data_IF_809715456323
#
_entry.id   IF_809715456323
#
_cell.length_a   1.000
_cell.length_b   1.000
_cell.length_c   1.000
_cell.angle_alpha   90.00
_cell.angle_beta   90.00
_cell.angle_gamma   90.00
#
_symmetry.space_group_name_H-M   'P 1'
#
loop_
_entity.id
_entity.type
_entity.pdbx_description
1 polymer ?
#
# COMPACT_ATOMS: atom_id res chain seq x y z
N UNK A 1 -6.40 49.08 15.98
CA UNK A 1 -7.67 48.21 16.02
C UNK A 1 -8.40 48.21 14.67
N UNK A 2 -8.85 47.69 14.21
CA UNK A 2 -9.18 47.72 12.92
C UNK A 2 -10.76 47.22 13.04
N UNK A 3 -11.45 48.77 12.61
CA UNK A 3 -12.73 48.53 12.84
C UNK A 3 -13.64 47.75 12.24
N UNK A 4 -14.36 46.41 13.15
CA UNK A 4 -15.63 46.11 12.50
C UNK A 4 -16.29 46.44 11.48
N UNK A 5 -16.58 46.71 10.09
CA UNK A 5 -17.69 47.92 9.70
C UNK A 5 -18.99 46.61 9.41
N UNK A 6 -20.01 47.52 9.48
CA UNK A 6 -21.03 46.48 9.10
C UNK A 6 -21.65 45.58 8.45
N UNK A 7 -20.79 45.95 7.49
CA UNK A 7 -20.49 45.03 6.42
C UNK A 7 -19.55 43.61 6.24
N UNK A 8 -18.98 43.72 6.95
CA UNK A 8 -18.11 42.70 7.37
C UNK A 8 -19.10 41.87 8.30
N UNK A 9 -19.95 42.62 9.65
CA UNK A 9 -20.57 41.68 10.61
C UNK A 9 -21.38 40.72 9.57
N UNK A 10 -22.44 41.86 8.83
CA UNK A 10 -23.55 41.23 7.38
C UNK A 10 -22.69 39.94 6.94
N UNK A 11 -21.25 39.83 6.62
CA UNK A 11 -20.61 38.92 5.75
C UNK A 11 -20.58 37.34 6.92
N UNK A 12 -20.31 37.85 7.92
CA UNK A 12 -20.26 36.72 9.03
C UNK A 12 -21.33 36.24 9.61
N UNK A 13 -22.38 36.70 9.73
CA UNK A 13 -23.53 36.51 9.68
C UNK A 13 -24.15 35.49 8.74
N UNK A 14 -24.17 36.13 7.80
CA UNK A 14 -24.53 35.50 6.46
C UNK A 14 -23.95 33.92 6.01
N UNK A 15 -22.85 34.20 6.23
CA UNK A 15 -21.81 32.20 6.26
C UNK A 15 -22.61 31.99 7.37
N UNK A 16 -22.55 32.22 8.62
CA UNK A 16 -22.90 31.74 9.99
C UNK A 16 -24.56 31.15 9.22
N UNK A 17 -25.39 31.78 9.05
CA UNK A 17 -26.58 31.23 8.28
C UNK A 17 -26.74 30.58 7.10
N UNK A 18 -25.50 30.44 6.35
CA UNK A 18 -25.40 29.07 5.31
C UNK A 18 -24.53 28.23 5.58
N UNK A 19 -23.71 28.40 6.82
CA UNK A 19 -23.19 26.99 8.14
C UNK A 19 -23.98 26.54 8.88
N UNK A 20 -25.04 26.99 8.72
CA UNK A 20 -26.22 26.95 10.16
C UNK A 20 -26.39 25.84 11.05
N UNK A 21 -25.30 24.35 10.68
CA UNK A 21 -25.88 23.83 11.62
C UNK A 21 -24.24 23.01 11.94
N UNK A 22 -23.97 23.50 13.01
CA UNK A 22 -22.08 22.79 13.44
C UNK A 22 -22.31 21.78 13.68
N UNK A 23 -23.26 21.14 14.06
CA UNK A 23 -23.52 19.49 14.30
C UNK A 23 -23.64 19.07 13.20
N UNK A 24 -24.29 19.43 12.02
CA UNK A 24 -23.84 18.82 10.36
C UNK A 24 -22.50 19.30 9.76
N UNK A 25 -22.16 20.24 10.20
CA UNK A 25 -20.71 20.60 9.69
C UNK A 25 -19.90 19.60 10.50
N UNK A 26 -19.74 19.27 11.67
CA UNK A 26 -18.87 18.44 12.49
C UNK A 26 -19.18 16.82 11.35
N UNK A 27 -20.04 16.53 11.48
CA UNK A 27 -21.00 15.15 11.39
C UNK A 27 -19.93 14.71 10.00
N UNK A 28 -20.46 16.07 8.96
CA UNK A 28 -19.53 16.09 7.76
C UNK A 28 -18.16 15.92 7.55
N UNK A 29 -17.50 16.76 8.43
CA UNK A 29 -15.99 16.69 8.08
C UNK A 29 -15.65 15.14 8.90
N UNK A 30 -16.61 14.88 10.01
CA UNK A 30 -15.96 13.59 10.37
C UNK A 30 -16.10 12.36 9.77
N UNK A 31 -17.18 12.20 8.75
CA UNK A 31 -17.54 11.25 8.04
C UNK A 31 -16.80 11.62 6.90
N UNK A 32 -16.33 12.49 5.93
CA UNK A 32 -14.83 12.87 5.50
C UNK A 32 -13.76 12.67 5.79
N UNK A 33 -13.37 12.59 7.14
CA UNK A 33 -12.19 12.04 7.17
C UNK A 33 -12.38 10.27 7.38
N UNK A 34 -12.88 9.91 8.25
CA UNK A 34 -13.29 8.19 7.56
C UNK A 34 -13.25 7.95 6.61
N UNK A 35 -13.86 8.57 5.36
CA UNK A 35 -13.58 8.02 3.94
C UNK A 35 -12.58 7.83 3.37
N UNK A 36 -11.72 9.86 3.77
CA UNK A 36 -10.19 9.52 2.98
C UNK A 36 -9.22 8.73 4.11
N UNK A 37 -9.21 8.69 5.56
CA UNK A 37 -8.43 7.46 6.32
C UNK A 37 -9.20 6.31 5.75
N UNK A 38 -9.72 5.84 5.18
CA UNK A 38 -10.53 4.42 4.85
C UNK A 38 -9.79 4.70 3.48
N UNK A 39 -9.41 5.46 3.05
CA UNK A 39 -9.18 5.22 1.33
C UNK A 39 -7.41 4.96 0.98
N UNK A 40 -6.97 5.77 2.26
CA UNK A 40 -5.66 5.64 2.12
C UNK A 40 -5.22 4.21 2.74
N UNK A 41 -6.16 3.94 3.68
CA UNK A 41 -5.85 2.60 4.41
C UNK A 41 -5.55 1.56 3.37
N UNK A 42 -6.66 1.86 2.68
CA UNK A 42 -7.47 0.42 1.60
C UNK A 42 -6.02 0.76 0.71
N UNK A 43 -6.05 1.83 -0.08
CA UNK A 43 -4.02 1.89 -1.00
C UNK A 43 -3.05 1.53 -0.37
N UNK A 44 -2.66 1.81 0.82
CA UNK A 44 -1.67 0.98 1.65
C UNK A 44 -1.51 -0.32 1.20
N UNK A 45 -2.95 -0.80 1.91
CA UNK A 45 -2.71 -2.80 1.86
C UNK A 45 -3.14 -2.77 0.22
N UNK A 46 -3.59 -2.30 -0.48
CA UNK A 46 -3.05 -2.89 -1.81
C UNK A 46 -1.87 -2.69 -2.40
N UNK A 47 -1.09 -1.94 -2.20
CA UNK A 47 0.43 -1.62 -2.85
C UNK A 47 1.05 -2.31 -1.44
N UNK A 48 1.20 -2.53 -0.45
CA UNK A 48 1.78 -3.53 0.48
C UNK A 48 1.05 -5.34 -0.22
N UNK A 49 -0.06 -5.37 -0.70
CA UNK A 49 -0.27 -6.08 -1.08
C UNK A 49 -0.14 -6.91 -2.58
N UNK A 50 0.52 -5.95 -3.39
CA UNK A 50 1.21 -5.93 -4.56
C UNK A 50 2.75 -6.29 -4.69
N UNK A 51 3.09 -5.67 -3.68
CA UNK A 51 4.37 -5.71 -3.47
C UNK A 51 4.91 -6.96 -2.74
N UNK A 52 4.53 -7.36 -1.49
CA UNK A 52 4.28 -8.78 -1.40
C UNK A 52 3.98 -9.71 -1.62
N UNK A 53 3.06 -9.60 -3.00
CA UNK A 53 2.47 -10.40 -4.10
C UNK A 53 3.65 -10.86 -4.78
N UNK A 54 4.28 -9.62 -5.72
CA UNK A 54 5.59 -9.76 -6.39
C UNK A 54 6.78 -10.44 -5.96
N UNK A 55 7.09 -10.42 -4.73
CA UNK A 55 8.30 -10.84 -4.43
C UNK A 55 7.88 -12.14 -4.12
N UNK A 56 7.16 -12.74 -3.44
CA UNK A 56 6.45 -14.46 -3.35
C UNK A 56 5.89 -14.92 -4.82
N UNK A 57 5.89 -13.94 -6.03
CA UNK A 57 5.76 -14.34 -7.29
C UNK A 57 7.71 -14.70 -7.56
N UNK A 58 8.41 -13.90 -7.41
CA UNK A 58 9.33 -14.01 -7.85
C UNK A 58 10.36 -15.12 -7.22
N UNK A 59 10.05 -15.23 -6.05
CA UNK A 59 10.69 -16.46 -5.27
C UNK A 59 10.41 -17.93 -5.69
N UNK A 60 8.90 -18.22 -5.69
CA UNK A 60 8.50 -19.45 -6.18
C UNK A 60 8.88 -19.24 -7.71
N UNK A 61 8.64 -18.39 -8.34
CA UNK A 61 9.33 -18.79 -9.91
C UNK A 61 10.89 -19.55 -9.86
N UNK A 62 11.56 -18.54 -8.66
CA UNK A 62 12.99 -19.08 -8.69
C UNK A 62 13.23 -20.47 -8.74
N UNK A 63 12.28 -20.86 -7.56
CA UNK A 63 12.49 -22.28 -6.68
C UNK A 63 12.08 -23.31 -7.62
N UNK A 64 10.87 -23.11 -8.78
CA UNK A 64 10.18 -23.66 -9.88
C UNK A 64 11.55 -23.91 -10.94
N UNK A 65 12.03 -23.03 -11.43
CA UNK A 65 13.30 -23.07 -12.50
C UNK A 65 14.56 -24.17 -11.72
N UNK A 66 14.66 -23.80 -10.55
CA UNK A 66 15.84 -24.59 -9.99
C UNK A 66 15.30 -26.06 -9.92
N UNK A 67 14.14 -26.12 -9.49
CA UNK A 67 13.51 -27.76 -9.39
C UNK A 67 13.46 -28.48 -10.68
N UNK A 68 12.71 -27.54 -11.55
CA UNK A 68 13.17 -28.38 -13.02
C UNK A 68 14.69 -28.25 -13.35
N UNK A 69 15.47 -27.53 -13.24
CA UNK A 69 16.75 -27.53 -13.83
C UNK A 69 17.64 -28.72 -13.06
N UNK A 70 17.18 -29.16 -11.67
CA UNK A 70 17.41 -30.29 -11.09
C UNK A 70 16.74 -31.20 -11.53
N UNK A 71 15.72 -31.44 -12.09
CA UNK A 71 15.19 -32.76 -12.64
C UNK A 71 15.59 -33.20 -13.92
N UNK A 72 16.30 -31.62 -14.93
CA UNK A 72 16.87 -32.12 -15.77
C UNK A 72 18.71 -32.56 -15.68
N UNK A 73 18.71 -32.52 -14.14
CA UNK A 73 19.89 -33.54 -13.79
C UNK A 73 21.36 -32.20 -14.41
N UNK A 74 21.03 -31.43 -14.58
CA UNK A 74 21.99 -30.02 -14.32
C UNK A 74 22.90 -30.25 -12.92
N UNK A 75 24.30 -29.85 -13.04
CA UNK A 75 25.16 -29.61 -12.33
C UNK A 75 24.30 -28.85 -11.09
N UNK A 76 24.84 -28.59 -9.58
CA UNK A 76 24.29 -27.34 -9.10
C UNK A 76 25.27 -26.61 -9.12
N UNK A 77 26.37 -26.86 -9.40
CA UNK A 77 27.19 -25.57 -9.61
C UNK A 77 27.18 -24.56 -10.90
N UNK A 78 26.23 -25.26 -11.85
CA UNK A 78 25.45 -24.40 -13.20
C UNK A 78 24.70 -23.98 -12.86
N UNK A 79 23.62 -24.41 -11.87
CA UNK A 79 22.50 -24.46 -11.35
C UNK A 79 22.51 -22.69 -10.75
N UNK A 80 23.86 -22.63 -9.75
CA UNK A 80 24.40 -21.61 -8.70
C UNK A 80 24.69 -20.54 -9.38
N UNK A 81 25.15 -20.48 -10.29
CA UNK A 81 25.56 -19.41 -11.78
C UNK A 81 24.46 -19.02 -12.42
N UNK A 82 23.85 -20.07 -12.89
CA UNK A 82 22.74 -19.42 -13.65
C UNK A 82 21.33 -18.73 -13.09
N UNK A 83 20.92 -19.04 -11.53
CA UNK A 83 20.12 -18.52 -10.76
C UNK A 83 20.89 -17.36 -9.64
N UNK A 84 22.10 -17.55 -9.23
CA UNK A 84 22.49 -16.53 -8.54
C UNK A 84 22.70 -17.28 -7.04
N UNK A 85 21.78 -18.16 -7.04
CA UNK A 85 21.46 -18.85 -5.68
C UNK A 85 22.71 -19.22 -5.07
N UNK A 86 22.86 -19.28 -4.02
CA UNK A 86 24.06 -19.97 -3.05
C UNK A 86 23.25 -21.67 -3.47
N UNK A 87 24.97 -22.70 -3.67
CA UNK A 87 24.68 -23.85 -3.36
C UNK A 87 24.25 -24.41 -2.11
N UNK A 88 24.34 -23.77 -1.18
CA UNK A 88 23.31 -24.42 -0.02
C UNK A 88 21.56 -24.13 0.30
N UNK A 89 21.06 -23.15 -0.86
CA UNK A 89 20.03 -22.99 -1.23
C UNK A 89 19.30 -23.95 -2.04
N UNK A 90 19.86 -24.05 -2.50
CA UNK A 90 19.31 -25.27 -4.17
C UNK A 90 19.61 -26.88 -3.28
N UNK A 91 20.72 -26.68 -2.26
CA UNK A 91 20.37 -28.27 -1.80
C UNK A 91 19.21 -28.33 -1.04
N UNK A 92 18.88 -27.33 -0.01
CA UNK A 92 17.51 -27.41 0.69
C UNK A 92 16.42 -27.79 -0.01
N UNK A 93 16.54 -27.20 -1.45
CA UNK A 93 15.39 -27.16 -2.31
C UNK A 93 15.52 -28.08 -2.78
N UNK A 94 16.00 -28.52 -2.99
CA UNK A 94 16.58 -30.55 -3.14
C UNK A 94 16.35 -31.35 -2.52
N UNK A 95 16.17 -31.29 -0.78
CA UNK A 95 15.78 -31.75 -0.21
C UNK A 95 14.64 -31.88 0.98
N UNK A 96 13.78 -30.76 -0.14
CA UNK A 96 12.56 -30.38 0.65
C UNK A 96 11.60 -31.34 0.17
#
# INVERSE_FOLDING_TARGET
MAMQTPEIEKAFNTLEYISQDPVARAKYEARRKYELDYNTDMDGAREEGVQIGFAKGINNRNKEIVLNLLANHFPIEMISKLTDLPISEIEKLKNS
#
